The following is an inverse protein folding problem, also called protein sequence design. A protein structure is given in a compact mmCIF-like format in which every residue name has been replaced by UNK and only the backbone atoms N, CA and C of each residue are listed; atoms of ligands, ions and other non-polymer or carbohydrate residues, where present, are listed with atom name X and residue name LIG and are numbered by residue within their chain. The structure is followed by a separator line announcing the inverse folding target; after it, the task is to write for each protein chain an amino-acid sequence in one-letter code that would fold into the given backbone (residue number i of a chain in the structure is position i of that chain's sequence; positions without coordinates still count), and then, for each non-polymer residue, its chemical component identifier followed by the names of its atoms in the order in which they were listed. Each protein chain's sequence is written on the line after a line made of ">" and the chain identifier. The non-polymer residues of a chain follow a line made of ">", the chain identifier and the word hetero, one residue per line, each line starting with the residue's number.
data_IF_200695675406
#
_entry.id   IF_200695675406
#
_cell.length_a   1.000
_cell.length_b   1.000
_cell.length_c   1.000
_cell.angle_alpha   90.00
_cell.angle_beta   90.00
_cell.angle_gamma   90.00
#
_symmetry.space_group_name_H-M   'P 1'
#
loop_
_entity.id
_entity.type
_entity.pdbx_description
1 polymer ?
#
# COMPACT_ATOMS: atom_id res chain seq x y z
N UNK A 1 20.73 9.96 21.66
CA UNK A 1 20.04 10.42 20.45
C UNK A 1 20.03 9.19 19.23
N UNK A 2 18.72 8.94 19.22
CA UNK A 2 18.84 7.66 18.67
C UNK A 2 18.16 7.46 17.35
N UNK A 3 19.47 8.24 16.13
CA UNK A 3 19.12 7.81 14.46
C UNK A 3 19.18 6.03 14.73
N UNK A 4 17.72 5.73 14.58
CA UNK A 4 18.15 4.45 13.30
C UNK A 4 19.13 3.97 12.68
N UNK A 5 19.82 3.27 13.00
CA UNK A 5 21.18 2.94 12.25
C UNK A 5 20.33 1.81 11.49
N UNK A 6 20.63 2.52 9.61
CA UNK A 6 20.22 1.82 8.38
C UNK A 6 21.18 1.23 8.24
N UNK A 7 21.08 0.06 8.14
CA UNK A 7 22.71 -1.21 7.82
C UNK A 7 22.04 -1.37 6.09
N UNK A 8 23.35 -0.92 5.63
CA UNK A 8 23.27 -1.18 4.23
C UNK A 8 22.92 -2.78 3.40
N UNK A 9 23.19 -3.45 4.72
CA UNK A 9 23.07 -4.84 4.07
C UNK A 9 21.47 -5.30 3.75
N UNK A 10 20.11 -4.61 4.34
CA UNK A 10 18.71 -4.48 4.55
C UNK A 10 18.26 -3.52 3.21
N UNK A 11 18.90 -2.77 2.62
CA UNK A 11 18.20 -2.19 1.15
C UNK A 11 18.07 -1.31 1.49
N UNK A 12 17.29 0.18 0.87
CA UNK A 12 16.49 1.00 1.19
C UNK A 12 15.20 0.64 0.87
N UNK A 13 14.30 0.75 1.69
CA UNK A 13 13.27 0.51 1.83
C UNK A 13 11.90 1.54 1.97
N UNK A 14 10.84 1.63 1.15
CA UNK A 14 9.84 2.73 1.71
C UNK A 14 9.34 2.68 2.87
N UNK A 15 9.52 2.02 3.30
CA UNK A 15 8.95 1.13 4.83
C UNK A 15 8.75 2.37 5.67
N UNK A 16 9.43 3.15 5.95
CA UNK A 16 9.74 4.34 6.87
C UNK A 16 8.73 5.87 5.97
N UNK A 17 8.91 5.25 4.90
CA UNK A 17 8.45 7.03 4.25
C UNK A 17 6.45 6.58 3.79
N UNK A 18 6.41 5.30 4.26
CA UNK A 18 4.68 4.68 3.68
C UNK A 18 4.10 4.62 4.98
N UNK A 19 4.70 4.80 6.58
CA UNK A 19 4.14 5.01 7.59
C UNK A 19 3.54 6.26 7.14
N UNK A 20 4.17 7.69 6.80
CA UNK A 20 3.13 8.94 7.08
C UNK A 20 2.77 9.04 5.80
N UNK A 21 2.94 8.87 5.00
CA UNK A 21 2.66 9.50 3.12
C UNK A 21 1.70 8.07 2.33
N UNK A 22 1.67 6.86 3.06
CA UNK A 22 0.94 6.15 2.05
C UNK A 22 -0.70 6.21 2.90
N UNK A 23 -1.42 5.78 2.13
CA UNK A 23 -2.67 5.43 2.80
C UNK A 23 -2.65 4.21 3.90
N UNK A 24 -3.49 4.81 4.57
CA UNK A 24 -4.11 3.39 5.77
C UNK A 24 -4.58 2.49 5.00
N UNK A 25 -3.61 1.39 5.18
CA UNK A 25 -4.41 -0.03 4.93
C UNK A 25 -5.86 -0.36 5.53
N UNK A 26 -6.56 -0.72 4.49
CA UNK A 26 -8.53 -1.02 5.12
C UNK A 26 -8.48 -2.33 6.15
N UNK A 27 -8.55 -0.96 7.28
CA UNK A 27 -8.74 -1.72 8.79
C UNK A 27 -9.78 -3.28 8.85
N UNK A 28 -8.98 -4.25 8.71
CA UNK A 28 -10.02 -5.58 8.85
C UNK A 28 -11.41 -5.65 9.53
N UNK A 29 -12.40 -5.27 9.15
CA UNK A 29 -13.61 -5.04 9.54
C UNK A 29 -14.12 -6.48 9.64
N UNK A 30 -14.01 -7.08 10.91
CA UNK A 30 -14.36 -8.95 10.52
C UNK A 30 -15.44 -8.67 10.08
N UNK A 31 -15.95 -8.86 9.13
CA UNK A 31 -17.12 -8.27 8.01
C UNK A 31 -17.61 -10.35 7.97
N UNK A 32 -18.87 -10.27 9.19
CA UNK A 32 -19.18 -12.00 9.57
C UNK A 32 -19.59 -12.24 7.97
N UNK A 33 -19.45 -13.26 7.44
CA UNK A 33 -20.40 -14.61 6.87
C UNK A 33 -20.15 -14.27 5.35
N UNK A 34 -19.66 -15.32 4.50
CA UNK A 34 -19.90 -15.37 3.17
C UNK A 34 -19.45 -14.44 2.22
N UNK A 35 -18.20 -14.29 2.06
CA UNK A 35 -17.33 -13.98 0.83
C UNK A 35 -16.34 -15.70 0.31
N UNK A 36 -16.62 -15.77 -1.13
CA UNK A 36 -15.98 -16.67 -1.24
C UNK A 36 -14.70 -16.58 -1.90
N UNK A 37 -13.73 -18.12 -1.18
CA UNK A 37 -12.54 -18.28 -1.72
C UNK A 37 -11.78 -17.49 -3.10
N UNK A 38 -11.17 -16.37 -2.88
CA UNK A 38 -10.44 -15.75 -3.49
C UNK A 38 -9.63 -14.69 -2.50
N UNK A 39 -8.25 -15.07 -2.79
CA UNK A 39 -7.08 -14.80 -1.64
C UNK A 39 -7.61 -13.91 -0.38
N UNK A 40 -6.21 -14.55 0.95
CA UNK A 40 -6.33 -13.49 1.94
C UNK A 40 -6.01 -12.55 1.37
N UNK A 41 -6.41 -11.26 1.28
CA UNK A 41 -6.03 -10.01 1.45
C UNK A 41 -4.44 -9.96 2.08
N UNK A 42 -3.54 -10.62 1.88
CA UNK A 42 -2.34 -10.36 3.01
C UNK A 42 -0.81 -9.30 2.42
N UNK A 43 -2.25 -8.78 1.33
CA UNK A 43 -1.22 -7.45 0.29
C UNK A 43 -2.00 -6.49 0.52
N UNK A 44 -2.42 -6.15 1.54
CA UNK A 44 -2.47 -5.20 2.89
C UNK A 44 -1.70 -4.37 3.21
N UNK A 45 -1.08 -5.45 3.96
CA UNK A 45 -0.30 -5.15 5.02
C UNK A 45 1.15 -4.37 4.96
N UNK A 46 1.45 -4.41 3.81
CA UNK A 46 3.08 -3.62 3.05
C UNK A 46 2.78 -3.00 1.82
N UNK A 47 1.83 -2.08 1.78
CA UNK A 47 1.62 -1.03 0.60
C UNK A 47 3.16 -0.42 -0.30
N UNK A 48 3.61 -0.86 0.83
CA UNK A 48 5.38 -0.27 0.01
C UNK A 48 5.79 -0.79 -0.87
N UNK A 49 6.27 -2.93 -0.31
CA UNK A 49 6.39 -3.58 -0.97
C UNK A 49 5.53 -4.30 -2.29
N UNK A 50 6.22 -5.03 -2.71
CA UNK A 50 5.87 -5.67 -4.64
C UNK A 50 4.46 -6.65 -4.16
N UNK A 51 3.25 -6.26 -4.83
CA UNK A 51 1.97 -6.83 -4.93
C UNK A 51 1.43 -7.34 -6.55
N UNK A 52 1.25 -8.56 -6.12
CA UNK A 52 0.69 -9.37 -7.75
C UNK A 52 -0.61 -8.78 -8.54
N UNK A 53 -1.32 -8.01 -6.97
CA UNK A 53 -2.87 -7.64 -7.26
C UNK A 53 -2.75 -6.43 -7.85
N UNK A 54 -4.06 -5.58 -8.72
CA UNK A 54 -3.88 -4.87 -9.27
C UNK A 54 -4.04 -3.08 -8.15
N UNK A 55 -3.35 -2.20 -8.10
CA UNK A 55 -4.04 -1.18 -6.86
C UNK A 55 -5.35 -0.55 -7.33
N UNK A 56 -5.90 -0.78 -6.17
CA UNK A 56 -7.24 0.30 -6.32
C UNK A 56 -7.85 1.56 -6.13
N UNK A 57 -6.64 2.01 -5.45
CA UNK A 57 -6.50 3.11 -4.83
C UNK A 57 -5.16 3.39 -5.04
N UNK A 58 -4.73 5.01 -5.45
CA UNK A 58 -3.13 5.28 -4.99
C UNK A 58 -2.49 5.01 -3.74
N UNK A 59 -1.08 4.69 -3.84
CA UNK A 59 -0.43 4.67 -2.51
C UNK A 59 -0.21 5.67 -1.54
N UNK A 60 -0.39 6.64 -2.02
CA UNK A 60 -0.24 8.17 -1.53
C UNK A 60 -1.56 8.55 -1.00
N UNK A 61 -1.53 8.80 0.22
CA UNK A 61 -2.96 9.78 0.90
C UNK A 61 -3.37 10.67 0.35
N UNK A 62 -2.17 11.90 -0.01
CA UNK A 62 -2.09 13.06 -1.10
C UNK A 62 -3.01 12.99 -2.27
N UNK A 63 -2.88 11.71 -3.19
CA UNK A 63 -3.67 11.51 -4.37
C UNK A 63 -4.99 10.99 -3.85
N UNK A 64 -5.19 10.52 -2.93
CA UNK A 64 -6.72 10.13 -2.71
C UNK A 64 -7.97 11.38 -2.56
N UNK A 65 -7.25 12.49 -2.40
CA UNK A 65 -8.00 13.65 -2.43
C UNK A 65 -8.44 14.29 -3.74
N UNK A 66 -7.55 14.23 -4.66
CA UNK A 66 -7.42 14.15 -6.26
C UNK A 66 -8.47 13.24 -7.12
N UNK A 67 -8.78 13.07 -7.56
CA UNK A 67 -9.71 11.92 -7.95
C UNK A 67 -9.22 11.75 -9.72
N UNK A 68 -8.86 13.01 -9.97
CA UNK A 68 -8.45 12.45 -11.88
C UNK A 68 -7.06 11.62 -11.60
N UNK A 69 -5.64 12.11 -10.13
CA UNK A 69 -4.45 12.10 -10.45
C UNK A 69 -4.84 10.44 -9.48
N UNK A 70 -5.78 10.41 -8.56
CA UNK A 70 -6.06 8.85 -8.18
C UNK A 70 -6.35 7.98 -9.42
N UNK A 71 -7.24 8.43 -10.41
CA UNK A 71 -7.42 7.40 -11.67
C UNK A 71 -5.88 6.68 -11.92
N UNK A 72 -5.43 8.02 -12.48
CA UNK A 72 -4.46 8.34 -12.76
C UNK A 72 -3.21 6.93 -12.50
N UNK A 73 -2.95 7.04 -11.41
CA UNK A 73 -1.79 6.76 -10.15
C UNK A 73 -2.54 5.08 -10.40
N UNK A 74 -3.57 4.46 -10.81
CA UNK A 74 -4.11 3.38 -10.59
C UNK A 74 -3.99 2.72 -11.93
N UNK A 75 -3.67 3.34 -12.78
CA UNK A 75 -3.94 3.39 -14.41
C UNK A 75 -2.60 3.08 -14.59
N UNK A 76 -1.68 4.22 -14.27
CA UNK A 76 0.27 3.91 -14.15
C UNK A 76 0.40 2.52 -13.48
N UNK A 77 0.17 2.16 -12.29
CA UNK A 77 0.36 1.18 -11.56
C UNK A 77 -0.02 -0.48 -12.24
N UNK A 78 -0.93 -0.32 -13.43
CA UNK A 78 -1.50 -1.78 -14.53
C UNK A 78 -0.26 -1.56 -15.92
N UNK A 79 0.32 -0.94 -16.18
CA UNK A 79 1.14 -0.19 -17.16
C UNK A 79 2.85 -0.89 -16.49
N UNK A 80 3.34 -1.14 -15.02
CA UNK A 80 4.26 -1.59 -14.71
C UNK A 80 4.62 -2.36 -14.97
#
# INVERSE_FOLDING_TARGET
>A
NNNGEFLPEQGYTLEKYAETNFRVPPKRSWSNTFARRGGVNNGGDRLWAFQKEPLRQPLLKKLQEKLELSEEACACFMNI
#
